data_IF_686329721622
#
_entry.id   IF_686329721622
#
_cell.length_a   1.000
_cell.length_b   1.000
_cell.length_c   1.000
_cell.angle_alpha   90.00
_cell.angle_beta   90.00
_cell.angle_gamma   90.00
#
_symmetry.space_group_name_H-M   'P 1'
#
loop_
_entity.id
_entity.type
_entity.pdbx_description
1 polymer ?
#
# COMPACT_ATOMS: atom_id res chain seq x y z
N UNK A 1 21.31 0.03 -29.06
CA UNK A 1 19.96 0.09 -28.77
C UNK A 1 19.66 1.77 -28.48
N UNK A 2 19.09 2.95 -29.01
CA UNK A 2 18.69 4.27 -28.63
C UNK A 2 17.56 4.09 -27.91
N UNK A 3 17.15 5.07 -27.20
CA UNK A 3 15.58 5.11 -26.42
C UNK A 3 14.63 5.52 -26.94
N UNK A 4 14.68 5.86 -28.40
CA UNK A 4 13.48 5.82 -29.55
C UNK A 4 13.23 4.17 -29.84
N UNK A 5 14.48 3.39 -29.98
CA UNK A 5 14.25 1.67 -30.18
C UNK A 5 12.90 1.51 -29.16
N UNK A 6 13.68 1.74 -27.74
CA UNK A 6 13.11 1.31 -27.07
C UNK A 6 11.21 1.21 -27.09
N UNK A 7 11.18 3.07 -26.86
CA UNK A 7 9.74 3.60 -27.39
C UNK A 7 9.09 2.33 -28.07
N UNK A 8 9.61 2.40 -29.66
CA UNK A 8 9.31 1.93 -30.71
C UNK A 8 8.90 0.03 -30.20
N UNK A 9 9.91 -0.30 -29.57
CA UNK A 9 9.63 -1.58 -29.52
C UNK A 9 7.94 -2.13 -28.60
N UNK A 10 8.06 -0.83 -27.27
CA UNK A 10 7.23 -1.05 -26.51
C UNK A 10 5.71 -0.37 -27.07
N UNK A 11 5.45 -0.15 -28.09
CA UNK A 11 4.26 0.20 -28.72
C UNK A 11 3.18 -0.67 -29.02
N UNK A 12 4.11 -2.11 -29.83
CA UNK A 12 3.61 -3.05 -29.54
C UNK A 12 2.12 -3.59 -28.47
N UNK A 13 2.37 -2.80 -27.69
CA UNK A 13 1.33 -3.25 -25.88
C UNK A 13 1.18 -2.21 -25.86
N UNK A 14 1.60 -0.85 -25.68
CA UNK A 14 1.53 0.93 -25.22
C UNK A 14 1.27 1.79 -26.28
N UNK A 15 0.00 2.33 -25.81
CA UNK A 15 0.44 4.18 -26.20
C UNK A 15 1.83 5.08 -26.57
N UNK A 16 1.62 5.89 -27.23
CA UNK A 16 2.97 6.09 -27.24
C UNK A 16 3.18 7.08 -26.05
N UNK A 17 2.55 7.45 -25.50
CA UNK A 17 2.77 8.28 -23.86
C UNK A 17 3.20 7.12 -23.10
N UNK A 18 2.29 6.19 -22.98
CA UNK A 18 2.52 5.46 -21.68
C UNK A 18 3.59 4.22 -22.23
N UNK A 19 4.23 4.12 -23.77
CA UNK A 19 5.64 3.30 -24.23
C UNK A 19 6.70 4.22 -23.81
N UNK A 20 6.57 5.83 -24.12
CA UNK A 20 7.40 6.43 -23.40
C UNK A 20 7.74 6.64 -21.59
N UNK A 21 6.30 6.64 -21.24
CA UNK A 21 6.62 6.15 -19.63
C UNK A 21 7.65 5.10 -18.98
N UNK A 22 6.87 4.01 -19.42
CA UNK A 22 7.50 2.80 -19.28
C UNK A 22 9.16 2.89 -19.63
N UNK A 23 9.42 3.04 -20.82
CA UNK A 23 10.55 2.94 -20.99
C UNK A 23 11.43 3.69 -20.01
N UNK A 24 11.25 5.10 -19.71
CA UNK A 24 11.76 5.68 -18.83
C UNK A 24 12.00 5.31 -17.60
N UNK A 25 10.73 4.65 -16.74
CA UNK A 25 10.98 4.07 -16.00
C UNK A 25 11.53 2.98 -15.77
N UNK A 26 11.94 2.31 -16.68
CA UNK A 26 12.91 1.02 -16.60
C UNK A 26 14.08 1.55 -16.72
N UNK A 27 14.72 3.01 -17.59
CA UNK A 27 16.17 2.89 -17.91
C UNK A 27 16.15 3.97 -16.53
N UNK A 28 15.61 4.80 -15.58
CA UNK A 28 16.01 6.05 -14.52
C UNK A 28 15.99 5.45 -13.14
N UNK A 29 14.78 4.29 -12.94
CA UNK A 29 14.52 3.27 -11.95
C UNK A 29 15.52 2.15 -12.02
N UNK A 30 15.32 1.12 -12.87
CA UNK A 30 15.75 0.29 -13.56
C UNK A 30 17.39 0.21 -13.26
N UNK A 31 18.02 0.90 -13.98
CA UNK A 31 19.34 0.89 -14.54
C UNK A 31 19.96 2.37 -13.87
N UNK A 32 19.74 3.53 -13.16
CA UNK A 32 19.78 4.70 -12.54
C UNK A 32 20.28 5.53 -13.70
N UNK A 33 19.98 5.47 -14.80
CA UNK A 33 20.36 6.95 -15.60
C UNK A 33 19.30 8.01 -15.61
N UNK A 34 20.00 8.95 -15.74
CA UNK A 34 19.29 10.24 -15.94
C UNK A 34 19.02 10.13 -17.24
N UNK A 35 17.75 11.55 -17.29
CA UNK A 35 17.16 11.76 -19.02
C UNK A 35 18.43 12.44 -19.80
N UNK A 36 19.43 13.34 -19.00
CA UNK A 36 21.04 13.30 -19.75
C UNK A 36 21.94 12.35 -20.13
N UNK A 37 21.77 11.36 -19.16
CA UNK A 37 22.40 9.75 -19.87
C UNK A 37 21.76 8.88 -20.93
N UNK A 38 20.69 9.00 -20.88
CA UNK A 38 20.02 8.64 -22.07
C UNK A 38 19.91 8.87 -23.29
N UNK A 39 20.22 10.40 -23.27
CA UNK A 39 20.06 11.45 -24.67
C UNK A 39 21.77 11.16 -24.83
N UNK A 40 22.45 10.90 -23.58
CA UNK A 40 23.77 10.84 -24.22
C UNK A 40 24.37 9.72 -24.73
N UNK A 41 23.63 8.61 -24.97
CA UNK A 41 23.75 7.21 -25.37
C UNK A 41 24.40 6.15 -24.63
N UNK A 42 24.00 6.26 -22.85
CA UNK A 42 24.33 5.76 -22.19
C UNK A 42 23.78 3.94 -21.74
N UNK A 43 22.70 4.07 -22.71
CA UNK A 43 22.11 2.54 -22.90
C UNK A 43 22.86 1.80 -23.57
N UNK A 44 23.42 2.22 -24.79
CA UNK A 44 24.31 1.13 -25.38
C UNK A 44 25.80 0.89 -24.35
N UNK A 45 25.77 1.12 -23.04
CA UNK A 45 26.63 0.90 -22.37
C UNK A 45 25.75 -0.52 -21.60
N UNK A 46 24.56 -0.58 -21.09
CA UNK A 46 23.92 -1.14 -20.45
C UNK A 46 23.94 -2.78 -21.01
N UNK A 47 24.09 -3.88 -20.24
CA UNK A 47 23.83 -5.11 -20.73
C UNK A 47 22.53 -5.40 -21.70
N UNK A 48 23.30 -5.63 -22.62
CA UNK A 48 22.25 -5.70 -23.72
C UNK A 48 21.22 -6.46 -23.61
N UNK A 49 21.53 -7.80 -23.63
CA UNK A 49 20.69 -9.03 -23.32
C UNK A 49 19.88 -8.80 -22.05
N UNK A 50 20.03 -8.48 -21.30
CA UNK A 50 19.18 -8.34 -19.72
C UNK A 50 18.09 -7.10 -20.26
N UNK A 51 18.46 -6.20 -20.54
CA UNK A 51 17.69 -5.14 -21.26
C UNK A 51 16.63 -5.58 -22.27
N UNK A 52 17.35 -6.60 -23.60
CA UNK A 52 16.12 -6.81 -24.32
C UNK A 52 15.08 -7.83 -23.52
N UNK A 53 15.58 -9.25 -22.36
CA UNK A 53 14.70 -9.66 -22.04
C UNK A 53 13.53 -8.95 -21.01
N UNK A 54 14.00 -7.92 -20.48
CA UNK A 54 13.20 -6.71 -19.73
C UNK A 54 12.52 -6.02 -20.55
N UNK A 55 12.59 -5.67 -21.56
CA UNK A 55 11.26 -5.15 -22.22
C UNK A 55 10.46 -6.27 -23.29
N UNK A 56 10.93 -7.17 -23.56
CA UNK A 56 9.95 -8.62 -23.42
C UNK A 56 9.17 -9.10 -22.46
N UNK A 57 9.28 -9.01 -21.51
CA UNK A 57 8.58 -8.85 -20.55
C UNK A 57 7.54 -7.48 -20.31
N UNK A 58 7.96 -6.45 -20.65
CA UNK A 58 7.01 -5.55 -20.78
C UNK A 58 6.13 -5.17 -21.51
N UNK A 59 6.48 -6.22 -22.89
CA UNK A 59 5.85 -6.30 -24.06
C UNK A 59 4.48 -7.34 -23.97
N UNK A 60 4.93 -8.40 -22.72
CA UNK A 60 4.08 -9.25 -22.63
C UNK A 60 3.09 -8.72 -21.32
N UNK A 61 3.23 -7.52 -21.19
CA UNK A 61 1.97 -7.04 -19.91
C UNK A 61 2.39 -6.81 -18.77
N UNK A 62 4.02 -7.54 -18.49
CA UNK A 62 3.97 -7.27 -16.84
C UNK A 62 4.39 -5.76 -16.49
N UNK A 63 3.74 -5.78 -15.09
CA UNK A 63 4.19 -3.99 -14.32
C UNK A 63 5.67 -3.65 -14.80
N UNK A 64 5.39 -2.61 -15.10
CA UNK A 64 6.78 -2.08 -14.93
C UNK A 64 8.04 -2.66 -14.09
N UNK A 65 7.11 -2.55 -12.47
CA UNK A 65 7.75 -2.29 -11.31
C UNK A 65 7.92 -3.59 -11.07
N UNK A 66 7.65 -4.88 -11.51
CA UNK A 66 7.84 -6.09 -11.42
C UNK A 66 9.10 -6.59 -12.13
N UNK A 67 9.49 -5.65 -13.13
CA UNK A 67 10.09 -5.79 -14.59
C UNK A 67 11.52 -5.42 -13.76
N UNK A 68 11.55 -4.09 -13.03
CA UNK A 68 12.58 -3.73 -12.47
C UNK A 68 12.80 -4.35 -10.79
N UNK A 69 11.75 -4.62 -10.75
CA UNK A 69 11.98 -5.32 -9.63
C UNK A 69 11.92 -4.39 -7.97
N UNK A 70 11.28 -3.08 -8.23
CA UNK A 70 11.11 -1.97 -7.23
C UNK A 70 10.10 -0.70 -7.62
N UNK A 71 9.23 0.02 -6.49
CA UNK A 71 8.34 0.21 -6.76
C UNK A 71 8.57 1.44 -5.81
N UNK A 72 8.69 3.01 -6.30
CA UNK A 72 8.82 4.05 -5.05
C UNK A 72 7.47 4.33 -4.59
N UNK A 73 7.66 4.39 -3.40
CA UNK A 73 6.66 5.12 -2.12
C UNK A 73 7.18 5.97 -1.16
N UNK A 74 6.13 7.11 -1.13
CA UNK A 74 6.66 7.90 -0.19
C UNK A 74 8.17 8.67 -0.28
N UNK A 75 8.53 8.60 -1.36
CA UNK A 75 10.19 9.42 -1.69
C UNK A 75 11.21 8.14 -1.39
N UNK A 76 10.73 6.49 -1.22
CA UNK A 76 12.08 5.57 -1.10
C UNK A 76 11.65 4.59 -2.05
N UNK A 77 12.51 3.47 -2.06
CA UNK A 77 12.10 2.57 -3.17
C UNK A 77 11.84 1.02 -2.30
N UNK A 78 10.78 0.54 -2.16
CA UNK A 78 10.29 -0.90 -2.20
C UNK A 78 10.46 -1.97 -3.32
N UNK A 79 11.20 -3.01 -2.70
CA UNK A 79 11.28 -3.85 -3.77
C UNK A 79 9.89 -4.89 -3.83
N UNK A 80 9.56 -4.67 -4.65
CA UNK A 80 8.30 -5.59 -5.45
C UNK A 80 8.39 -6.97 -6.17
N UNK A 81 7.94 -7.67 -6.25
CA UNK A 81 7.20 -8.73 -7.07
C UNK A 81 6.05 -9.71 -7.03
N UNK A 82 6.07 -10.06 -7.85
CA UNK A 82 4.64 -11.32 -8.01
C UNK A 82 4.94 -11.71 -6.73
N UNK A 83 3.34 -11.66 -6.12
CA UNK A 83 2.92 -11.54 -4.50
C UNK A 83 2.61 -10.81 -3.69
N UNK A 84 3.02 -9.38 -3.77
CA UNK A 84 2.80 -8.20 -3.60
C UNK A 84 1.76 -6.98 -4.29
N UNK A 85 0.91 -6.49 -3.72
CA UNK A 85 0.77 -5.43 -4.30
C UNK A 85 1.61 -4.36 -4.32
N UNK A 86 1.69 -3.88 -6.01
CA UNK A 86 2.39 -2.79 -6.09
C UNK A 86 1.97 -1.56 -5.50
N UNK A 87 2.68 -0.98 -4.12
CA UNK A 87 2.24 0.45 -3.80
C UNK A 87 1.94 1.64 -4.81
N UNK A 88 0.33 1.82 -4.09
CA UNK A 88 -0.48 2.56 -4.83
C UNK A 88 -0.37 4.36 -4.20
N UNK A 89 0.04 5.14 -5.29
CA UNK A 89 0.30 6.92 -5.04
C UNK A 89 -0.83 7.12 -3.92
N UNK A 90 -2.32 6.90 -3.66
CA UNK A 90 -2.82 7.15 -2.90
C UNK A 90 -2.76 6.59 -1.45
N UNK A 91 -2.39 5.44 -1.93
CA UNK A 91 -2.00 4.78 -0.34
C UNK A 91 -1.11 5.05 0.69
N UNK A 92 -0.18 6.48 0.08
CA UNK A 92 1.03 7.47 0.36
C UNK A 92 0.05 8.52 1.07
N UNK A 93 -1.09 8.81 0.39
CA UNK A 93 -2.08 9.85 1.25
C UNK A 93 -2.62 9.58 2.70
N UNK A 94 -2.68 7.95 2.50
CA UNK A 94 -3.45 7.72 3.68
C UNK A 94 -2.04 7.83 4.85
N UNK A 95 -0.83 7.18 4.27
CA UNK A 95 -0.11 7.63 5.38
C UNK A 95 0.39 8.73 5.44
N UNK A 96 0.66 9.48 5.03
CA UNK A 96 0.31 11.16 4.96
C UNK A 96 -0.64 11.66 6.14
N UNK A 97 -1.70 11.21 6.37
CA UNK A 97 -2.91 11.33 6.85
C UNK A 97 -2.89 10.95 8.17
N UNK A 98 -1.77 10.15 8.68
CA UNK A 98 -1.61 9.54 9.88
C UNK A 98 -0.65 9.95 10.60
N UNK A 99 0.28 10.52 9.49
CA UNK A 99 1.28 11.39 9.81
C UNK A 99 1.06 12.92 10.79
N UNK A 100 0.02 13.72 9.59
CA UNK A 100 -0.02 14.35 10.12
C UNK A 100 -0.98 14.56 11.60
N UNK A 101 -1.94 13.47 11.72
CA UNK A 101 -2.82 13.65 12.88
C UNK A 101 -2.20 13.53 13.76
N UNK A 102 -1.13 12.08 14.07
CA UNK A 102 0.00 12.15 14.91
C UNK A 102 1.10 12.58 15.29
N UNK A 103 2.07 13.30 14.26
CA UNK A 103 2.88 14.07 14.34
C UNK A 103 2.92 15.23 13.28
N UNK A 104 2.04 16.65 13.92
CA UNK A 104 1.69 17.69 13.10
C UNK A 104 3.08 18.50 13.13
N UNK A 105 3.55 18.80 11.97
CA UNK A 105 3.99 19.66 11.64
C UNK A 105 4.15 20.96 12.16
N UNK A 106 4.89 21.70 12.35
CA UNK A 106 4.99 23.45 12.98
C UNK A 106 3.83 24.06 12.12
N UNK A 107 3.58 23.52 10.98
CA UNK A 107 2.24 24.35 10.15
C UNK A 107 1.36 23.71 10.14
N UNK A 108 0.80 22.64 10.99
CA UNK A 108 -0.07 22.21 11.29
C UNK A 108 -1.25 22.65 12.82
N UNK A 109 -2.53 23.03 12.30
CA UNK A 109 -2.97 24.01 13.09
C UNK A 109 -4.02 23.18 14.33
N UNK A 110 -3.41 21.66 13.80
CA UNK A 110 -4.29 20.71 15.29
C UNK A 110 -3.34 20.56 16.52
N UNK A 111 -3.98 20.47 17.50
CA UNK A 111 -2.92 20.09 18.56
C UNK A 111 -2.67 18.90 18.59
N UNK A 112 -1.65 18.30 19.15
CA UNK A 112 -1.36 16.98 18.91
C UNK A 112 -2.61 16.19 19.70
N UNK A 113 -3.61 15.08 19.37
CA UNK A 113 -4.29 14.60 20.26
C UNK A 113 -3.80 13.56 20.68
N UNK A 114 -3.62 13.53 22.19
CA UNK A 114 -3.00 12.81 23.37
C UNK A 114 -1.90 13.47 23.70
N UNK A 115 -2.16 13.84 25.47
CA UNK A 115 -0.60 13.92 26.00
C UNK A 115 0.27 13.27 25.73
N UNK A 116 1.80 13.55 26.00
CA UNK A 116 2.65 12.70 25.87
C UNK A 116 2.65 11.53 26.57
N UNK A 117 1.86 10.71 25.60
CA UNK A 117 2.11 8.66 25.80
C UNK A 117 3.76 8.53 25.45
N UNK A 118 4.22 7.65 25.97
CA UNK A 118 4.82 6.93 25.44
C UNK A 118 4.99 6.76 23.74
N UNK A 119 6.39 5.79 23.35
CA UNK A 119 6.08 4.85 21.69
C UNK A 119 4.65 5.08 21.45
N UNK A 120 4.45 5.64 20.28
CA UNK A 120 3.12 5.41 19.51
C UNK A 120 3.26 3.80 19.02
N UNK A 121 1.83 3.10 19.34
CA UNK A 121 1.89 1.66 18.96
C UNK A 121 0.94 2.05 17.69
N UNK A 122 1.60 0.85 16.57
CA UNK A 122 0.66 0.88 14.95
C UNK A 122 1.02 -0.61 14.78
N UNK A 123 -0.46 -1.23 14.20
CA UNK A 123 -0.68 -2.50 13.72
C UNK A 123 -1.08 -1.78 12.37
N UNK A 124 -0.28 -2.47 11.15
CA UNK A 124 -0.64 -2.53 9.91
C UNK A 124 -1.21 -4.12 9.78
N UNK A 125 -2.57 -3.77 8.92
CA UNK A 125 -3.13 -5.54 8.64
C UNK A 125 -3.47 -5.53 7.01
N UNK A 126 -2.67 -6.43 6.15
CA UNK A 126 -2.68 -6.59 5.38
C UNK A 126 -1.03 -5.53 4.35
N UNK A 127 -0.21 -5.96 5.19
CA UNK A 127 1.14 -5.08 4.94
C UNK A 127 1.31 -4.97 3.38
N UNK A 128 1.30 -6.20 2.94
CA UNK A 128 1.83 -6.33 1.59
C UNK A 128 3.22 -6.54 1.44
N UNK A 129 3.94 -5.55 0.60
CA UNK A 129 5.62 -4.98 0.48
C UNK A 129 6.01 -4.50 2.08
N UNK A 130 4.73 -4.05 2.68
CA UNK A 130 5.51 -3.28 4.17
C UNK A 130 5.31 -2.18 3.79
N UNK A 131 4.96 -1.19 2.83
CA UNK A 131 5.20 -0.04 2.05
C UNK A 131 4.22 1.00 3.10
N UNK A 132 2.89 0.31 4.34
CA UNK A 132 2.29 1.28 4.83
C UNK A 132 3.32 1.15 6.74
N UNK A 133 3.45 0.02 6.87
CA UNK A 133 4.00 -0.05 7.99
C UNK A 133 5.86 0.51 7.92
N UNK A 134 6.49 0.29 6.94
CA UNK A 134 7.88 0.62 7.32
C UNK A 134 7.73 2.10 6.93
N UNK A 135 6.80 2.67 6.09
CA UNK A 135 6.82 4.10 6.11
C UNK A 135 6.37 5.27 7.64
N UNK A 136 5.19 4.74 8.33
CA UNK A 136 5.08 4.88 9.68
C UNK A 136 6.26 4.88 10.45
N UNK A 137 6.79 4.07 10.52
CA UNK A 137 8.15 3.12 11.54
C UNK A 137 9.06 4.14 11.16
N UNK A 138 9.41 5.03 10.02
CA UNK A 138 10.39 5.64 9.78
C UNK A 138 9.99 7.38 9.70
N UNK A 139 8.63 7.71 9.48
CA UNK A 139 8.05 8.91 9.18
C UNK A 139 7.53 9.36 10.55
N UNK A 140 7.37 8.32 12.02
CA UNK A 140 6.23 9.12 12.94
C UNK A 140 7.90 8.37 14.12
N UNK A 141 8.25 9.29 14.63
CA UNK A 141 9.53 9.15 15.86
C UNK A 141 8.94 8.33 16.98
N UNK A 142 9.68 7.76 17.07
CA UNK A 142 9.92 6.56 18.49
C UNK A 142 8.05 5.75 17.78
N UNK A 143 7.71 5.09 17.09
CA UNK A 143 6.86 4.25 16.85
C UNK A 143 7.16 3.12 16.89
N UNK A 144 6.32 2.35 17.53
CA UNK A 144 6.60 0.59 17.79
C UNK A 144 5.63 0.34 16.59
N UNK A 145 5.93 -0.36 15.40
CA UNK A 145 5.32 -0.87 14.45
C UNK A 145 4.89 -2.26 14.09
N UNK A 146 3.68 -2.87 14.44
CA UNK A 146 3.99 -4.25 14.16
C UNK A 146 2.79 -4.22 12.26
N UNK A 147 3.02 -5.15 11.98
CA UNK A 147 2.78 -5.43 10.33
C UNK A 147 2.17 -7.02 10.38
N UNK A 148 0.88 -7.15 9.94
CA UNK A 148 0.24 -8.64 9.64
C UNK A 148 0.15 -8.89 7.66
N UNK A 149 0.54 -9.89 7.67
CA UNK A 149 -0.23 -10.47 6.71
C UNK A 149 -0.63 -11.93 6.39
N UNK A 150 -1.45 -12.46 5.59
CA UNK A 150 -2.04 -13.91 5.72
C UNK A 150 -0.85 -14.52 4.68
N UNK A 151 0.11 -13.74 3.87
CA UNK A 151 1.12 -14.19 3.00
C UNK A 151 2.34 -14.43 3.63
N UNK A 152 2.64 -15.46 3.32
CA UNK A 152 4.18 -15.81 4.03
C UNK A 152 5.10 -14.80 2.59
N UNK A 153 5.06 -15.14 1.72
CA UNK A 153 5.64 -14.59 0.02
C UNK A 153 5.75 -12.72 0.38
N UNK A 154 4.53 -11.99 0.89
CA UNK A 154 4.36 -11.05 1.38
C UNK A 154 5.15 -10.06 2.19
N UNK A 155 5.15 -11.54 3.23
CA UNK A 155 6.01 -11.03 4.46
C UNK A 155 7.53 -11.06 4.66
N UNK A 156 7.69 -11.83 3.65
CA UNK A 156 9.18 -12.10 3.19
C UNK A 156 10.07 -10.85 2.23
N UNK A 157 9.23 -10.26 1.46
CA UNK A 157 9.74 -9.06 1.01
C UNK A 157 9.30 -8.08 1.71
N UNK A 158 8.20 -8.21 2.44
CA UNK A 158 7.85 -6.70 3.32
C UNK A 158 9.46 -6.66 4.78
N UNK A 159 10.05 -7.50 4.89
CA UNK A 159 10.99 -8.00 5.99
C UNK A 159 12.41 -7.49 5.34
N UNK A 160 12.49 -7.74 3.49
CA UNK A 160 13.06 -7.29 3.08
C UNK A 160 13.24 -5.50 2.66
N UNK A 161 12.27 -5.32 2.77
CA UNK A 161 11.85 -3.66 2.57
C UNK A 161 12.64 -2.95 3.73
N UNK A 162 11.98 -3.60 5.01
CA UNK A 162 12.16 -3.06 6.13
C UNK A 162 13.80 -3.31 6.64
N UNK A 163 14.60 -4.19 6.22
CA UNK A 163 16.10 -4.28 6.61
C UNK A 163 16.68 -3.34 5.14
N UNK A 164 16.45 -3.07 4.31
CA UNK A 164 16.85 -2.75 3.13
C UNK A 164 16.78 -0.80 3.42
N UNK A 165 15.83 -0.54 4.33
CA UNK A 165 15.27 0.57 4.53
C UNK A 165 15.70 1.02 6.13
N UNK A 166 15.93 0.11 6.70
CA UNK A 166 16.37 0.25 8.27
C UNK A 166 14.83 1.07 9.28
N UNK A 167 14.13 0.31 8.42
CA UNK A 167 13.30 0.01 9.40
C UNK A 167 12.46 -0.96 10.90
N UNK A 168 11.90 -0.17 11.80
CA UNK A 168 12.25 -1.14 12.74
C UNK A 168 10.80 -1.50 12.51
N UNK A 169 10.27 -2.95 12.47
CA UNK A 169 8.99 -3.33 11.94
C UNK A 169 9.15 -4.63 12.35
N UNK A 170 7.86 -4.99 13.33
CA UNK A 170 7.51 -6.79 13.87
C UNK A 170 6.70 -7.00 12.79
N UNK A 171 7.15 -8.11 11.98
CA UNK A 171 6.06 -8.82 10.63
C UNK A 171 5.97 -10.03 11.63
N UNK A 172 4.57 -10.34 11.63
CA UNK A 172 3.79 -11.38 11.94
C UNK A 172 2.41 -12.61 11.26
N UNK A 173 2.51 -13.47 10.68
CA UNK A 173 1.67 -14.29 9.81
C UNK A 173 0.36 -13.92 10.60
N UNK A 174 -0.48 -13.54 10.01
CA UNK A 174 -2.23 -13.61 10.50
C UNK A 174 -2.85 -13.76 9.88
N UNK A 175 -3.87 -14.57 9.78
CA UNK A 175 -5.20 -14.39 9.34
C UNK A 175 -6.44 -13.87 10.33
N UNK A 176 -6.19 -12.68 9.46
CA UNK A 176 -7.71 -11.06 10.29
C UNK A 176 -8.99 -11.65 10.56
N UNK A 177 -9.62 -12.68 9.27
CA UNK A 177 -10.44 -13.34 8.94
C UNK A 177 -10.37 -14.00 10.64
N UNK A 178 -9.70 -14.73 10.47
CA UNK A 178 -9.72 -16.06 12.11
C UNK A 178 -9.71 -15.20 13.09
N UNK A 179 -8.95 -13.69 13.35
CA UNK A 179 -8.54 -13.35 14.13
C UNK A 179 -10.02 -12.34 14.61
N UNK A 180 -10.37 -11.95 13.52
CA UNK A 180 -12.40 -11.43 13.73
C UNK A 180 -13.35 -12.29 14.49
N UNK A 181 -13.09 -13.32 13.99
CA UNK A 181 -13.76 -14.04 14.61
C UNK A 181 -13.17 -14.81 16.09
N UNK A 182 -12.67 -14.41 16.52
CA UNK A 182 -11.98 -15.41 17.64
C UNK A 182 -11.10 -14.48 18.47
N UNK A 183 -11.72 -13.09 18.84
CA UNK A 183 -10.66 -12.07 19.76
C UNK A 183 -9.95 -12.43 20.05
N UNK A 184 -10.34 -13.90 21.10
CA UNK A 184 -8.78 -14.36 21.90
C UNK A 184 -7.57 -14.44 21.39
N UNK A 185 -7.52 -14.66 20.18
CA UNK A 185 -6.23 -14.60 18.76
C UNK A 185 -5.40 -13.45 19.40
N UNK A 186 -5.95 -12.79 19.56
CA UNK A 186 -5.42 -11.19 20.01
C UNK A 186 -5.74 -11.13 21.35
N UNK A 187 -5.07 -11.33 22.18
CA UNK A 187 -5.46 -10.80 23.54
C UNK A 187 -4.46 -10.35 23.87
N UNK A 188 -4.32 -8.82 24.61
CA UNK A 188 -3.07 -8.98 25.67
C UNK A 188 -2.52 -7.78 24.51
N UNK A 189 -2.73 -7.89 22.86
CA UNK A 189 -2.19 -7.16 22.02
C UNK A 189 -3.03 -5.72 22.37
N UNK A 190 -2.27 -4.74 22.60
CA UNK A 190 -2.92 -3.04 22.86
C UNK A 190 -2.01 -2.01 21.73
N UNK A 191 -2.52 -1.25 20.63
CA UNK A 191 -1.95 -0.36 19.78
C UNK A 191 -3.45 0.71 19.91
N UNK A 192 -2.63 2.19 19.53
CA UNK A 192 -3.44 3.25 19.14
C UNK A 192 -3.80 3.70 17.43
N UNK A 193 -3.22 3.04 16.62
CA UNK A 193 -3.62 2.73 15.32
C UNK A 193 -3.54 1.52 15.14
N UNK A 194 -4.69 1.18 14.41
CA UNK A 194 -4.78 -0.17 13.35
C UNK A 194 -5.21 1.04 11.94
N UNK A 195 -4.27 0.63 10.98
CA UNK A 195 -4.20 0.84 8.96
C UNK A 195 -4.16 -0.22 8.77
N UNK A 196 -5.03 -0.34 7.68
CA UNK A 196 -5.15 -1.02 6.71
C UNK A 196 -5.66 -0.90 5.21
N UNK A 197 -4.95 -1.34 3.72
CA UNK A 197 -5.17 -1.13 2.30
C UNK A 197 -5.79 -2.33 2.27
N UNK A 198 -7.10 -3.23 2.80
CA UNK A 198 -7.69 -4.53 2.84
C UNK A 198 -8.22 -4.57 1.15
N UNK A 199 -8.18 -5.94 0.68
CA UNK A 199 -8.94 -6.50 -0.32
C UNK A 199 -10.53 -5.70 -0.69
N UNK A 200 -10.59 -4.63 -1.53
CA UNK A 200 -11.62 -4.42 -1.31
C UNK A 200 -12.84 -3.87 -2.69
N UNK A 201 -11.77 -4.56 -3.89
CA UNK A 201 -12.60 -4.66 -5.25
C UNK A 201 -13.54 -5.95 -5.48
N UNK A 202 -14.87 -5.90 -5.93
CA UNK A 202 -15.65 -6.74 -6.10
C UNK A 202 -15.46 -7.45 -7.63
N UNK A 203 -15.87 -8.36 -7.43
CA UNK A 203 -15.42 -9.54 -8.97
C UNK A 203 -15.57 -8.70 -10.70
N UNK A 204 -16.98 -8.17 -10.21
CA UNK A 204 -17.33 -7.14 -11.16
C UNK A 204 -16.85 -5.84 -11.81
N UNK A 205 -16.09 -5.23 -10.48
CA UNK A 205 -15.69 -4.35 -10.94
C UNK A 205 -14.20 -4.62 -12.18
N UNK A 206 -14.01 -5.70 -12.45
CA UNK A 206 -12.73 -6.29 -13.17
C UNK A 206 -12.69 -5.80 -14.50
N UNK A 207 -13.79 -5.66 -14.74
CA UNK A 207 -13.67 -5.38 -16.38
C UNK A 207 -13.74 -4.09 -16.76
N UNK A 208 -13.60 -3.08 -15.70
CA UNK A 208 -12.95 -1.53 -15.76
C UNK A 208 -11.33 -1.78 -15.22
N UNK A 209 -10.25 -2.67 -15.13
CA UNK A 209 -9.37 -2.95 -14.49
C UNK A 209 -8.89 -2.66 -15.83
N UNK A 210 -6.89 -2.51 -15.37
CA UNK A 210 -6.03 -2.74 -16.02
C UNK A 210 -5.72 -4.25 -16.53
N UNK A 211 -5.65 -5.36 -17.79
CA UNK A 211 -5.49 -6.42 -17.69
C UNK A 211 -3.82 -6.63 -17.27
N UNK A 212 -3.04 -5.79 -17.16
CA UNK A 212 -1.88 -5.93 -16.45
C UNK A 212 -1.71 -6.14 -15.43
N UNK A 213 -3.10 -5.42 -13.98
CA UNK A 213 -3.36 -5.71 -12.94
C UNK A 213 -4.15 -7.32 -12.78
N UNK A 214 -4.63 -6.90 -13.71
CA UNK A 214 -5.47 -8.83 -13.41
C UNK A 214 -4.91 -9.55 -13.82
N UNK A 215 -3.59 -9.92 -14.24
CA UNK A 215 -2.66 -10.83 -15.14
C UNK A 215 -1.64 -10.67 -13.78
N UNK A 216 -1.13 -9.87 -13.72
CA UNK A 216 0.20 -10.07 -12.77
C UNK A 216 0.35 -9.93 -11.32
N UNK A 217 -0.95 -8.72 -10.49
CA UNK A 217 -1.00 -8.89 -9.45
C UNK A 217 -1.50 -9.99 -8.30
N UNK A 218 -1.44 -9.99 -7.46
CA UNK A 218 -2.17 -11.01 -6.68
C UNK A 218 -3.56 -10.80 -6.30
N UNK A 219 -4.41 -12.32 -6.79
CA UNK A 219 -5.96 -11.79 -6.58
C UNK A 219 -6.32 -11.63 -5.00
N UNK A 220 -5.78 -11.91 -4.41
CA UNK A 220 -5.92 -12.15 -2.61
C UNK A 220 -5.94 -10.83 -2.16
N UNK A 221 -4.64 -9.70 -2.76
CA UNK A 221 -4.30 -8.46 -2.82
C UNK A 221 -6.06 -7.60 -2.92
N UNK A 222 -6.38 -8.04 -4.01
CA UNK A 222 -7.16 -6.82 -5.22
C UNK A 222 -8.76 -7.82 -4.55
N UNK A 223 -9.10 -8.45 -4.42
CA UNK A 223 -10.57 -8.93 -4.91
C UNK A 223 -11.18 -9.06 -2.85
N UNK A 224 -12.39 -8.78 -2.74
CA UNK A 224 -13.14 -9.42 -1.91
C UNK A 224 -14.43 -10.03 -2.61
N UNK A 225 -15.42 -10.49 -1.94
CA UNK A 225 -16.21 -11.72 -2.02
C UNK A 225 -17.27 -10.46 -2.85
N UNK A 226 -17.85 -10.59 -3.64
CA UNK A 226 -19.28 -10.06 -4.50
C UNK A 226 -20.44 -10.14 -4.05
N UNK A 227 -20.69 -10.89 -2.83
CA UNK A 227 -21.67 -10.93 -2.13
C UNK A 227 -21.90 -10.23 -0.41
N UNK A 228 -20.46 -10.43 -0.41
CA UNK A 228 -19.92 -9.59 0.92
C UNK A 228 -18.90 -8.18 1.09
N UNK A 229 -18.91 -7.47 -0.06
CA UNK A 229 -17.91 -6.18 -0.17
C UNK A 229 -17.47 -5.70 1.23
N UNK A 230 -17.70 -6.21 2.45
CA UNK A 230 -17.60 -5.62 3.65
C UNK A 230 -16.43 -6.62 4.44
N UNK A 231 -15.89 -7.76 3.81
CA UNK A 231 -15.77 -8.68 4.51
C UNK A 231 -14.44 -8.35 5.95
N UNK A 232 -13.61 -8.19 4.69
CA UNK A 232 -12.07 -7.41 5.76
C UNK A 232 -12.57 -6.61 6.38
N UNK A 233 -13.16 -5.37 6.42
CA UNK A 233 -13.58 -3.95 6.92
C UNK A 233 -14.42 -4.65 8.42
N UNK A 234 -15.32 -5.42 8.17
CA UNK A 234 -16.00 -6.09 9.18
C UNK A 234 -15.14 -6.69 10.51
N UNK A 235 -14.08 -7.78 9.40
CA UNK A 235 -12.93 -8.31 10.53
C UNK A 235 -12.07 -7.60 11.02
N UNK A 236 -11.29 -6.74 10.53
CA UNK A 236 -10.53 -5.58 11.09
C UNK A 236 -11.34 -4.70 12.38
N UNK A 237 -12.53 -3.89 11.61
CA UNK A 237 -13.22 -3.03 12.90
C UNK A 237 -13.36 -4.06 13.77
N UNK A 238 -13.95 -5.48 13.71
CA UNK A 238 -13.83 -6.48 14.92
C UNK A 238 -13.14 -6.67 15.97
N UNK A 239 -11.58 -6.95 15.30
CA UNK A 239 -10.39 -7.14 15.42
C UNK A 239 -10.49 -5.87 16.41
N UNK A 240 -10.57 -4.82 15.78
CA UNK A 240 -10.29 -3.85 16.52
C UNK A 240 -10.77 -3.07 17.79
N UNK A 241 -12.14 -3.49 18.02
CA UNK A 241 -12.96 -3.32 19.36
C UNK A 241 -12.29 -3.93 20.52
N UNK A 242 -11.24 -4.47 20.06
CA UNK A 242 -10.57 -5.60 21.75
C UNK A 242 -8.94 -5.05 21.06
N UNK A 243 -8.37 -4.97 20.51
CA UNK A 243 -7.03 -4.55 20.65
C UNK A 243 -6.64 -2.53 20.36
N UNK A 244 -7.62 -1.87 20.11
CA UNK A 244 -7.52 -0.32 20.15
C UNK A 244 -7.97 0.20 21.48
N UNK A 245 -6.64 0.68 22.23
CA UNK A 245 -6.59 1.59 23.08
C UNK A 245 -7.92 2.91 22.96
N UNK A 246 -8.18 2.60 24.38
CA UNK A 246 -9.34 3.88 24.33
C UNK A 246 -8.51 5.02 23.38
N UNK A 247 -10.04 5.42 22.87
CA UNK A 247 -9.66 6.30 22.19
C UNK A 247 -8.46 6.43 20.96
N UNK A 248 -8.39 5.05 20.94
CA UNK A 248 -7.15 4.88 19.43
C UNK A 248 -8.42 4.69 18.40
N UNK A 249 -7.64 4.98 16.96
CA UNK A 249 -8.23 5.50 16.00
C UNK A 249 -8.13 3.81 14.82
N UNK A 250 -8.96 3.80 14.24
CA UNK A 250 -9.01 2.53 12.90
C UNK A 250 -8.36 3.81 11.60
N UNK A 251 -7.76 3.52 10.40
CA UNK A 251 -7.74 4.07 9.36
C UNK A 251 -7.84 3.09 8.39
N UNK A 252 -8.71 3.32 6.84
CA UNK A 252 -8.86 2.61 6.05
C UNK A 252 -8.43 3.26 4.95
N UNK A 253 -8.14 2.56 3.56
CA UNK A 253 -8.15 3.03 2.15
C UNK A 253 -9.76 1.85 1.68
N UNK A 254 -10.30 2.67 1.11
CA UNK A 254 -11.54 2.21 0.92
C UNK A 254 -12.23 2.15 -0.82
N UNK A 255 -13.11 1.15 -1.01
CA UNK A 255 -13.58 1.71 -2.14
C UNK A 255 -14.69 2.59 -2.09
N UNK A 256 -14.97 3.62 -2.88
CA UNK A 256 -15.76 4.73 -2.73
C UNK A 256 -17.28 4.13 -2.73
N UNK A 257 -17.25 2.86 -3.37
CA UNK A 257 -18.66 2.54 -3.91
C UNK A 257 -19.64 1.89 -2.57
N UNK A 258 -18.86 1.56 -1.36
CA UNK A 258 -19.45 1.09 -0.27
C UNK A 258 -19.40 1.94 0.88
N UNK A 259 -18.87 3.58 0.48
CA UNK A 259 -18.43 3.76 1.69
C UNK A 259 -19.53 4.35 3.03
N UNK A 260 -21.10 4.74 2.18
CA UNK A 260 -22.06 4.33 3.01
C UNK A 260 -22.20 3.27 4.16
N UNK A 261 -22.05 2.14 3.32
CA UNK A 261 -22.42 0.77 4.15
C UNK A 261 -21.36 0.40 4.77
N UNK A 262 -20.21 1.10 5.22
CA UNK A 262 -19.14 0.97 5.76
C UNK A 262 -18.93 1.98 6.94
N UNK A 263 -19.68 3.10 6.81
CA UNK A 263 -20.22 4.01 7.75
C UNK A 263 -20.94 3.43 8.88
N UNK A 264 -22.17 2.85 8.20
CA UNK A 264 -23.37 2.16 8.90
C UNK A 264 -22.57 0.56 9.80
N UNK A 265 -21.31 -0.03 9.31
CA UNK A 265 -20.81 -0.90 9.89
C UNK A 265 -20.22 -0.72 11.24
N UNK A 266 -19.53 0.32 10.78
CA UNK A 266 -18.60 0.97 12.11
C UNK A 266 -19.32 1.30 12.96
N UNK A 267 -20.22 2.43 12.48
CA UNK A 267 -21.22 2.95 13.71
C UNK A 267 -22.12 1.88 14.48
N UNK A 268 -22.51 0.77 13.85
CA UNK A 268 -23.20 -0.25 14.53
C UNK A 268 -21.93 -1.30 15.60
N UNK A 269 -20.76 -0.79 15.00
CA UNK A 269 -19.24 -1.77 15.97
C UNK A 269 -18.87 -0.60 17.10
N UNK A 270 -19.41 0.33 17.23
CA UNK A 270 -19.54 1.58 18.84
C UNK A 270 -17.80 2.59 17.86
N UNK A 271 -17.55 2.67 16.76
CA UNK A 271 -16.64 3.65 16.71
C UNK A 271 -17.36 4.76 16.23
N UNK A 272 -16.69 5.74 16.46
CA UNK A 272 -17.54 7.57 16.28
C UNK A 272 -16.55 8.62 15.65
N UNK A 273 -16.61 9.66 15.42
CA UNK A 273 -15.63 10.39 15.14
C UNK A 273 -15.16 10.13 13.63
N UNK A 274 -16.09 9.42 12.35
CA UNK A 274 -15.87 8.84 11.44
C UNK A 274 -15.80 9.69 10.29
N UNK A 275 -15.00 10.10 9.78
CA UNK A 275 -14.08 11.47 9.18
C UNK A 275 -13.70 10.13 7.97
N UNK A 276 -14.45 10.89 6.77
CA UNK A 276 -13.90 10.38 5.17
C UNK A 276 -13.52 11.57 4.50
N UNK A 277 -11.86 11.19 3.56
CA UNK A 277 -11.22 11.73 3.42
C UNK A 277 -10.96 11.56 2.01
N UNK A 278 -11.27 12.66 0.73
CA UNK A 278 -10.68 12.38 -0.79
C UNK A 278 -9.22 11.89 -1.04
N UNK A 279 -8.75 11.17 -2.32
CA UNK A 279 -7.93 11.49 -2.76
C UNK A 279 -7.70 12.55 -3.72
N UNK A 280 -6.25 12.85 -4.30
CA UNK A 280 -5.72 13.74 -5.13
C UNK A 280 -6.81 14.28 -6.26
N UNK A 281 -7.89 12.98 -6.78
CA UNK A 281 -8.52 12.85 -7.83
C UNK A 281 -9.86 13.23 -7.23
N UNK A 282 -10.25 13.71 -6.38
CA UNK A 282 -11.17 13.66 -5.12
C UNK A 282 -12.35 12.46 -5.19
N UNK A 283 -11.29 11.35 -4.96
CA UNK A 283 -12.69 10.13 -5.25
C UNK A 283 -12.06 10.20 -3.65
N UNK A 284 -13.09 9.33 -3.04
CA UNK A 284 -13.37 9.49 -1.85
C UNK A 284 -12.85 8.09 -1.08
N UNK A 285 -11.64 8.06 -0.73
CA UNK A 285 -10.43 6.74 -0.83
C UNK A 285 -10.39 6.87 0.65
N UNK A 286 -10.27 7.36 1.50
CA UNK A 286 -9.53 7.06 2.97
C UNK A 286 -11.12 7.08 3.89
N UNK A 287 -10.88 6.47 5.27
CA UNK A 287 -11.67 6.43 6.09
C UNK A 287 -10.80 6.60 7.19
N UNK A 288 -11.34 7.30 8.42
CA UNK A 288 -11.16 7.37 9.93
C UNK A 288 -12.07 7.43 10.71
N UNK A 289 -11.80 6.35 11.85
CA UNK A 289 -12.98 5.95 13.24
C UNK A 289 -12.20 6.07 14.36
N UNK A 290 -12.91 6.31 15.69
CA UNK A 290 -12.09 6.02 16.52
C UNK A 290 -13.23 5.32 17.37
N UNK A 291 -12.70 4.68 18.33
CA UNK A 291 -12.65 3.68 19.23
C UNK A 291 -13.73 4.60 20.69
N UNK A 292 -14.69 4.55 20.47
CA UNK A 292 -15.72 5.38 21.65
C UNK A 292 -15.48 3.87 22.93
N UNK A 293 -14.74 4.65 23.79
CA UNK A 293 -14.64 3.56 25.37
C UNK A 293 -13.68 3.99 25.68
#
# INVERSE_FOLDING_TARGET
MTYRDICQFLCCRYDEGEARAVARYLLEVGYGLSMSDILCGAIEQLPQAELKEKMQRLADGEPVQYVVGTAEFCGRRFHVASGVLIPRPETAELCQWIIEDHHPTPNTHHPPVGGIRGALSILDIGTGSGCIAITLALDIPNAEVEAWDISNEALAIAQQNAKALNANVSFKEKDIIKCGLNPALGEGYKVDIIVSNPPYIVPSESAAMSETVLKHEPDIALFTPEDDPLKFYRAISDYAKTALLPQGKLYFEINPLFAQQLEALLKEQGFGDITFKNDQYSKQRFVRATLNK
#
